data_IF_814917839264
#
_entry.id   IF_814917839264
#
_cell.length_a   1.000
_cell.length_b   1.000
_cell.length_c   1.000
_cell.angle_alpha   90.00
_cell.angle_beta   90.00
_cell.angle_gamma   90.00
#
_symmetry.space_group_name_H-M   'P 1'
#
loop_
_entity.id
_entity.type
_entity.pdbx_description
1 polymer ?
#
# COMPACT_ATOMS: atom_id res chain seq x y z
N UNK A 1 -9.32 -1.69 -29.22
CA UNK A 1 -10.38 -2.64 -29.24
C UNK A 1 -10.84 -2.18 -27.87
N UNK A 2 -11.93 -1.64 -27.14
CA UNK A 2 -12.08 -0.80 -26.04
C UNK A 2 -13.30 -2.13 -25.52
N UNK A 3 -12.58 -2.49 -24.24
CA UNK A 3 -13.55 -3.58 -23.46
C UNK A 3 -14.68 -2.88 -22.81
N UNK A 4 -15.36 -3.50 -22.98
CA UNK A 4 -17.13 -3.45 -22.41
C UNK A 4 -16.94 -3.71 -20.81
N UNK A 5 -17.23 -2.86 -20.25
CA UNK A 5 -17.46 -3.00 -18.68
C UNK A 5 -18.36 -4.02 -18.88
N UNK A 6 -18.14 -5.49 -18.10
CA UNK A 6 -19.83 -6.16 -17.24
C UNK A 6 -20.25 -5.90 -16.39
N UNK A 7 -19.61 -4.91 -15.25
CA UNK A 7 -20.31 -4.64 -14.13
C UNK A 7 -21.11 -3.64 -14.40
N UNK A 8 -22.89 -3.66 -14.24
CA UNK A 8 -23.97 -2.86 -14.42
C UNK A 8 -23.99 -1.64 -13.05
N UNK A 9 -23.67 -2.28 -12.38
CA UNK A 9 -23.51 -1.81 -10.78
C UNK A 9 -22.76 -1.99 -10.01
N UNK A 10 -22.02 -1.07 -9.21
CA UNK A 10 -21.26 -1.08 -8.15
C UNK A 10 -22.07 -1.49 -6.95
N UNK A 11 -21.93 -2.23 -6.34
CA UNK A 11 -22.04 -2.57 -4.68
C UNK A 11 -20.73 -2.32 -3.80
N UNK A 12 -21.35 -1.63 -2.96
CA UNK A 12 -20.21 -1.77 -1.57
C UNK A 12 -19.54 -2.67 -0.91
N UNK A 13 -18.49 -2.81 -1.14
CA UNK A 13 -18.17 -4.25 -0.16
C UNK A 13 -17.05 -3.66 1.01
N UNK A 14 -16.89 -5.41 1.71
CA UNK A 14 -16.16 -4.62 3.28
C UNK A 14 -14.36 -4.78 3.16
N UNK A 15 -13.96 -5.18 1.62
CA UNK A 15 -12.61 -5.70 0.86
C UNK A 15 -11.66 -4.66 1.26
N UNK A 16 -10.56 -4.97 1.73
CA UNK A 16 -9.12 -4.00 1.71
C UNK A 16 -8.65 -4.30 0.08
N UNK A 17 -8.55 -2.83 -0.33
CA UNK A 17 -8.02 -2.61 -2.08
C UNK A 17 -6.79 -1.73 -1.76
N UNK A 18 -6.18 -2.24 -2.11
CA UNK A 18 -4.64 -1.44 -2.35
C UNK A 18 -4.15 -1.52 -3.94
N UNK A 19 -3.72 -0.52 -4.37
CA UNK A 19 -3.56 0.14 -6.06
C UNK A 19 -2.01 -0.72 -6.01
N UNK A 20 -1.84 -1.74 -6.90
CA UNK A 20 -0.67 -2.47 -6.64
C UNK A 20 0.59 -1.10 -7.78
N UNK A 21 -0.30 -0.67 -8.77
CA UNK A 21 0.53 0.26 -9.45
C UNK A 21 1.31 1.27 -8.44
N UNK A 22 0.68 2.04 -7.75
CA UNK A 22 1.48 2.82 -6.92
C UNK A 22 2.84 1.72 -6.38
N UNK A 23 2.89 0.95 -6.04
CA UNK A 23 3.63 0.23 -5.27
C UNK A 23 5.07 -0.08 -6.30
N UNK A 24 4.87 -0.15 -7.45
CA UNK A 24 5.06 -0.61 -8.45
C UNK A 24 5.85 0.37 -9.17
N UNK A 25 5.36 1.76 -9.07
CA UNK A 25 6.30 3.10 -9.48
C UNK A 25 6.94 3.67 -8.53
N UNK A 26 6.84 3.26 -7.15
CA UNK A 26 7.39 3.73 -6.21
C UNK A 26 8.68 2.84 -6.27
N UNK A 27 8.70 1.91 -6.12
CA UNK A 27 10.05 0.71 -6.60
C UNK A 27 10.85 1.63 -7.20
N UNK A 28 9.99 1.57 -9.14
CA UNK A 28 11.00 2.15 -9.97
C UNK A 28 11.73 3.55 -9.53
N UNK A 29 10.84 4.34 -9.08
CA UNK A 29 11.53 5.57 -8.54
C UNK A 29 12.44 5.43 -7.48
N UNK A 30 12.37 4.40 -6.13
CA UNK A 30 13.07 4.44 -5.86
C UNK A 30 14.54 4.06 -5.90
N UNK A 31 14.36 3.10 -7.15
CA UNK A 31 15.68 2.32 -8.17
C UNK A 31 16.14 3.38 -8.37
N UNK A 32 15.70 4.56 -9.36
CA UNK A 32 16.01 5.66 -10.10
C UNK A 32 16.68 6.81 -9.65
N UNK A 33 16.37 6.60 -8.08
CA UNK A 33 17.18 8.03 -7.58
C UNK A 33 17.82 7.43 -6.62
N UNK A 34 18.81 6.10 -6.73
CA UNK A 34 19.60 5.15 -5.77
C UNK A 34 19.00 5.73 -4.25
N UNK A 35 17.71 5.48 -3.53
CA UNK A 35 17.06 5.99 -2.45
C UNK A 35 17.78 4.54 -1.48
N UNK A 36 18.17 3.45 -2.26
CA UNK A 36 18.48 2.65 -1.77
C UNK A 36 19.54 2.78 -0.91
N UNK A 37 20.49 2.89 -1.61
CA UNK A 37 22.33 3.24 -0.84
C UNK A 37 22.40 4.42 -0.30
N UNK A 38 21.54 5.40 -0.38
CA UNK A 38 21.42 6.43 0.82
C UNK A 38 20.45 6.18 1.84
N UNK A 39 19.20 5.53 2.11
CA UNK A 39 18.89 5.62 2.98
C UNK A 39 19.34 4.04 3.76
N UNK A 40 19.76 2.72 3.19
CA UNK A 40 21.08 1.72 3.51
C UNK A 40 21.95 2.23 5.26
N UNK A 41 22.06 3.27 5.19
CA UNK A 41 22.65 3.70 6.45
C UNK A 41 22.22 4.18 7.85
N UNK A 42 20.65 4.22 6.87
CA UNK A 42 19.73 4.48 8.52
C UNK A 42 19.57 3.39 8.81
N UNK A 43 20.10 2.30 8.91
CA UNK A 43 19.53 0.52 9.71
C UNK A 43 19.66 0.91 11.03
N UNK A 44 18.22 0.55 11.60
CA UNK A 44 18.28 0.09 13.47
C UNK A 44 18.69 -1.20 13.66
N UNK A 45 19.53 -1.65 14.33
CA UNK A 45 19.65 -3.34 14.67
C UNK A 45 19.73 -3.91 13.49
N UNK A 46 20.84 -3.44 12.43
CA UNK A 46 20.61 -4.19 11.34
C UNK A 46 19.63 -4.58 10.35
N UNK A 47 18.69 -4.06 10.41
CA UNK A 47 17.23 -3.94 9.63
C UNK A 47 17.25 -2.87 8.93
N UNK A 48 16.99 -2.85 7.55
CA UNK A 48 17.05 -2.21 6.20
C UNK A 48 15.53 -1.45 6.56
N UNK A 49 15.77 -0.05 6.52
CA UNK A 49 14.87 0.70 6.70
C UNK A 49 13.96 0.97 5.30
N UNK A 50 14.69 0.52 3.77
CA UNK A 50 14.28 0.48 2.56
C UNK A 50 12.96 -0.17 2.39
N UNK A 51 12.69 -1.09 3.03
CA UNK A 51 11.28 -1.80 2.65
C UNK A 51 9.84 -0.77 3.27
N UNK A 52 10.36 -0.26 4.39
CA UNK A 52 9.28 0.39 5.15
C UNK A 52 9.10 1.23 4.73
N UNK A 53 10.18 2.23 4.19
CA UNK A 53 9.96 3.90 3.56
C UNK A 53 9.04 3.41 1.65
N UNK A 54 9.69 2.19 1.11
CA UNK A 54 8.73 1.78 -0.24
C UNK A 54 7.67 2.00 0.05
N UNK A 55 7.06 1.09 1.58
CA UNK A 55 5.53 1.08 1.87
C UNK A 55 4.96 2.22 2.40
N UNK A 56 5.74 3.32 3.16
CA UNK A 56 5.02 4.57 3.74
C UNK A 56 5.16 5.92 2.40
N UNK A 57 6.09 5.72 1.67
CA UNK A 57 5.98 6.41 -0.05
C UNK A 57 4.50 6.06 -0.28
N UNK A 58 4.78 4.75 -0.94
CA UNK A 58 3.71 3.80 -1.58
C UNK A 58 2.27 4.42 -1.27
N UNK A 59 1.94 4.00 0.01
CA UNK A 59 0.70 4.53 1.04
C UNK A 59 0.89 6.00 1.32
N UNK A 60 1.70 7.45 0.78
CA UNK A 60 1.43 8.48 1.56
C UNK A 60 0.59 8.88 -0.14
N UNK A 61 1.16 8.06 -1.59
CA UNK A 61 0.91 8.79 -3.21
C UNK A 61 -0.02 7.59 -3.28
N UNK A 62 -0.55 6.89 -2.49
CA UNK A 62 -2.09 6.24 -3.33
C UNK A 62 -3.06 6.73 -2.21
N UNK A 63 -4.20 6.79 -2.99
CA UNK A 63 -5.64 7.49 -2.85
C UNK A 63 -6.30 6.19 -1.96
N UNK A 64 -6.00 5.65 -0.64
CA UNK A 64 -6.13 4.58 0.16
C UNK A 64 -7.75 4.97 0.90
N UNK A 65 -8.44 4.97 -0.01
CA UNK A 65 -9.78 4.78 0.92
C UNK A 65 -10.32 3.40 1.73
N UNK A 66 -9.23 2.29 1.67
CA UNK A 66 -9.32 1.58 2.21
C UNK A 66 -8.59 1.67 3.81
N UNK A 67 -7.56 2.24 3.72
CA UNK A 67 -6.71 2.52 5.31
C UNK A 67 -7.73 3.34 5.81
N UNK A 68 -8.52 4.34 5.49
CA UNK A 68 -9.63 4.99 6.04
C UNK A 68 -10.73 4.11 7.11
N UNK A 69 -10.89 3.24 6.49
CA UNK A 69 -11.65 2.13 7.04
C UNK A 69 -10.60 0.98 7.80
N UNK A 70 -9.47 0.67 7.11
CA UNK A 70 -8.58 -1.08 7.83
C UNK A 70 -8.85 -0.68 9.80
N UNK A 71 -8.85 0.71 10.27
CA UNK A 71 -8.93 1.19 11.73
C UNK A 71 -10.18 0.52 12.02
N UNK A 72 -11.52 0.65 11.02
CA UNK A 72 -12.48 0.25 11.76
C UNK A 72 -13.04 -1.28 10.94
N UNK A 73 -12.16 -2.00 10.58
CA UNK A 73 -12.18 -3.46 9.99
C UNK A 73 -11.14 -4.54 11.58
N UNK A 74 -9.91 -3.39 11.87
CA UNK A 74 -9.19 -4.41 13.09
C UNK A 74 -9.62 -4.54 14.65
N UNK A 75 -11.00 -3.44 14.49
CA UNK A 75 -11.63 -3.33 15.98
C UNK A 75 -12.60 -4.32 15.58
N UNK A 76 -13.14 -4.90 14.47
CA UNK A 76 -14.46 -5.89 14.54
C UNK A 76 -14.07 -7.15 15.79
N UNK A 77 -15.49 -7.20 16.28
CA UNK A 77 -15.57 -8.60 17.23
C UNK A 77 -14.99 -9.92 16.62
N UNK A 78 -14.96 -10.01 15.50
CA UNK A 78 -14.94 -11.24 14.57
C UNK A 78 -12.99 -11.50 14.80
N UNK A 79 -12.19 -9.83 14.54
CA UNK A 79 -11.07 -9.96 14.70
C UNK A 79 -10.46 -9.75 15.93
N UNK A 80 -11.02 -9.14 16.96
CA UNK A 80 -10.70 -9.39 18.42
C UNK A 80 -10.79 -10.14 19.23
N UNK A 81 -11.85 -11.18 18.94
CA UNK A 81 -12.03 -12.72 19.88
C UNK A 81 -11.10 -13.34 19.73
N UNK A 82 -10.06 -13.05 19.02
CA UNK A 82 -8.64 -13.87 19.10
C UNK A 82 -7.73 -13.38 19.76
#
# INVERSE_FOLDING_TARGET
MQTKLRTNEIAPNENISFPIGTIFLVNQLYEALDFRDIFRKHKTRGIDINNLLRALISYKLTDNFSIKRSHNWINRPEVRAE
#
